data_IF_656132071576
#
_entry.id   IF_656132071576
#
_cell.length_a   1.000
_cell.length_b   1.000
_cell.length_c   1.000
_cell.angle_alpha   90.00
_cell.angle_beta   90.00
_cell.angle_gamma   90.00
#
_symmetry.space_group_name_H-M   'P 1'
#
loop_
_entity.id
_entity.type
_entity.pdbx_description
1 polymer ?
#
# COMPACT_ATOMS: atom_id res chain seq x y z
N UNK A 1 -42.61 22.12 -54.41
CA UNK A 1 -43.13 23.49 -54.08
C UNK A 1 -42.46 24.03 -53.24
N UNK A 2 -41.23 24.84 -53.58
CA UNK A 2 -41.51 25.92 -53.34
C UNK A 2 -41.41 26.96 -52.61
N UNK A 3 -40.65 27.68 -51.61
CA UNK A 3 -40.67 28.69 -51.86
C UNK A 3 -39.09 29.16 -51.31
N UNK A 4 -38.10 29.81 -51.85
CA UNK A 4 -36.98 30.26 -50.98
C UNK A 4 -37.00 31.75 -50.32
N UNK A 5 -36.48 32.08 -49.61
CA UNK A 5 -36.78 33.78 -49.05
C UNK A 5 -35.12 33.55 -48.42
N UNK A 6 -34.70 34.80 -49.23
CA UNK A 6 -32.76 35.74 -49.54
C UNK A 6 -33.28 37.14 -48.95
N UNK A 7 -32.47 37.72 -48.44
CA UNK A 7 -32.72 38.78 -47.47
C UNK A 7 -31.61 38.94 -46.80
N UNK A 8 -30.54 39.61 -46.34
CA UNK A 8 -29.84 40.49 -47.32
C UNK A 8 -28.72 41.75 -46.04
N UNK A 9 -27.54 41.47 -46.62
CA UNK A 9 -26.43 41.80 -45.79
C UNK A 9 -26.89 43.66 -45.15
N UNK A 10 -26.44 43.91 -44.00
CA UNK A 10 -26.27 45.59 -43.42
C UNK A 10 -24.81 45.92 -43.11
N UNK A 11 -23.96 46.30 -43.23
CA UNK A 11 -22.35 46.51 -43.35
C UNK A 11 -22.64 48.13 -42.27
N UNK A 12 -22.27 48.28 -40.96
CA UNK A 12 -22.00 49.47 -40.28
C UNK A 12 -20.44 49.76 -39.96
N UNK A 13 -19.55 50.86 -41.00
CA UNK A 13 -18.90 51.19 -40.15
C UNK A 13 -18.70 52.16 -39.56
N UNK A 14 -18.54 52.52 -38.30
CA UNK A 14 -18.04 53.32 -37.52
C UNK A 14 -16.95 53.70 -36.98
N UNK A 15 -16.21 54.64 -37.35
CA UNK A 15 -14.74 55.09 -37.52
C UNK A 15 -15.20 55.78 -35.77
N UNK A 16 -14.12 56.00 -35.32
CA UNK A 16 -13.92 56.29 -33.63
C UNK A 16 -12.51 56.92 -33.46
N UNK A 17 -12.84 58.40 -33.17
CA UNK A 17 -11.64 59.28 -33.53
C UNK A 17 -10.59 58.81 -32.23
N UNK A 18 -9.53 59.00 -32.34
CA UNK A 18 -8.55 59.25 -31.30
C UNK A 18 -8.89 60.49 -30.14
N UNK A 19 -9.05 60.69 -29.08
CA UNK A 19 -8.51 61.85 -28.36
C UNK A 19 -7.37 61.29 -27.35
N UNK A 20 -6.34 61.85 -27.36
CA UNK A 20 -5.31 61.79 -26.56
C UNK A 20 -5.68 62.58 -25.62
N UNK A 21 -5.41 62.35 -23.94
CA UNK A 21 -5.08 63.29 -23.17
C UNK A 21 -3.97 62.43 -22.03
N UNK A 22 -3.02 63.02 -21.87
CA UNK A 22 -2.25 62.69 -20.78
C UNK A 22 -2.54 63.05 -19.66
N UNK A 23 -2.55 61.99 -18.47
CA UNK A 23 -2.39 62.29 -17.18
C UNK A 23 -1.51 61.08 -16.73
N UNK A 24 -0.43 61.57 -16.30
CA UNK A 24 0.35 60.89 -15.25
C UNK A 24 -0.04 60.70 -14.12
N UNK A 25 -0.44 59.46 -13.54
CA UNK A 25 -0.74 58.85 -12.47
C UNK A 25 0.21 57.23 -11.93
N UNK A 26 0.98 57.99 -10.87
CA UNK A 26 1.69 56.66 -10.38
C UNK A 26 0.38 56.13 -9.28
N UNK A 27 0.02 55.34 -9.43
CA UNK A 27 -1.08 54.48 -8.88
C UNK A 27 -0.12 53.19 -9.02
N UNK A 28 0.20 52.45 -8.22
CA UNK A 28 0.68 51.36 -7.77
C UNK A 28 -0.79 50.41 -7.96
N UNK A 29 -1.25 50.22 -8.71
CA UNK A 29 -2.21 48.90 -8.53
C UNK A 29 -1.80 47.63 -8.27
N UNK A 30 -1.98 47.38 -6.93
CA UNK A 30 -1.87 45.65 -6.35
C UNK A 30 -3.12 45.28 -6.87
N UNK A 31 -2.82 44.66 -8.28
CA UNK A 31 -3.93 43.84 -9.35
C UNK A 31 -4.00 42.80 -8.12
N UNK A 32 -5.43 42.60 -7.50
CA UNK A 32 -5.60 41.81 -6.99
C UNK A 32 -6.28 40.78 -7.45
N UNK A 33 -4.75 39.82 -7.19
CA UNK A 33 -4.54 37.95 -7.73
C UNK A 33 -5.83 37.74 -7.29
N UNK A 34 -7.19 37.52 -8.10
CA UNK A 34 -8.24 36.73 -7.60
C UNK A 34 -7.24 35.47 -7.73
N UNK A 35 -7.41 34.46 -6.84
CA UNK A 35 -7.09 32.97 -6.61
C UNK A 35 -7.75 32.22 -7.70
N UNK A 36 -6.66 31.37 -8.13
CA UNK A 36 -7.86 30.58 -9.02
C UNK A 36 -8.79 29.17 -8.51
N UNK A 37 -9.56 29.43 -8.67
CA UNK A 37 -10.88 28.11 -8.27
C UNK A 37 -10.14 27.05 -8.51
N UNK A 38 -9.59 25.86 -7.61
CA UNK A 38 -9.80 24.64 -7.74
C UNK A 38 -10.10 23.88 -6.87
N UNK A 39 -11.35 22.77 -7.50
CA UNK A 39 -11.48 21.68 -6.79
C UNK A 39 -11.04 20.17 -7.08
N UNK A 40 -10.78 20.26 -6.00
CA UNK A 40 -9.99 18.57 -5.56
C UNK A 40 -10.65 17.91 -4.98
N UNK A 41 -11.00 16.47 -5.72
CA UNK A 41 -11.40 15.31 -5.10
C UNK A 41 -10.00 14.44 -4.57
N UNK A 42 -10.38 14.15 -3.49
CA UNK A 42 -9.17 13.59 -2.76
C UNK A 42 -9.64 12.13 -1.78
N UNK A 43 -9.55 10.48 -2.11
CA UNK A 43 -9.92 9.48 -2.02
C UNK A 43 -8.80 9.04 -1.26
N UNK A 44 -8.96 8.57 0.26
CA UNK A 44 -8.25 7.62 1.46
C UNK A 44 -9.26 6.85 1.86
N UNK A 45 -8.37 5.84 2.76
CA UNK A 45 -9.12 5.10 3.46
C UNK A 45 -10.29 5.83 4.53
N UNK A 46 -11.05 5.20 5.08
CA UNK A 46 -11.95 5.92 5.72
C UNK A 46 -11.12 6.32 7.35
N UNK A 47 -10.09 5.32 7.94
CA UNK A 47 -9.57 5.60 9.01
C UNK A 47 -8.59 6.94 8.86
N UNK A 48 -7.94 7.45 8.01
CA UNK A 48 -7.62 8.40 7.97
C UNK A 48 -8.24 9.48 7.82
N UNK A 49 -10.06 9.62 7.64
CA UNK A 49 -10.93 10.31 7.61
C UNK A 49 -11.48 10.58 8.80
N UNK A 50 -11.25 9.24 9.38
CA UNK A 50 -12.38 9.30 10.87
C UNK A 50 -12.04 10.29 11.89
N UNK A 51 -12.69 11.27 12.68
CA UNK A 51 -12.79 11.81 13.75
C UNK A 51 -12.14 11.56 15.28
N UNK A 52 -11.90 10.19 15.34
CA UNK A 52 -11.56 9.92 16.28
C UNK A 52 -10.14 9.20 16.16
N UNK A 53 -9.64 9.42 15.00
CA UNK A 53 -8.43 9.62 14.20
C UNK A 53 -7.45 10.49 14.52
N UNK A 54 -8.45 12.08 14.63
CA UNK A 54 -7.91 12.81 14.22
C UNK A 54 -8.35 13.68 12.97
N UNK A 55 -8.79 12.89 11.69
CA UNK A 55 -8.97 13.40 10.76
C UNK A 55 -7.88 13.92 9.69
N UNK A 56 -6.86 12.92 9.48
CA UNK A 56 -5.72 13.23 9.00
C UNK A 56 -5.63 13.72 7.83
N UNK A 57 -6.66 13.28 6.82
CA UNK A 57 -6.21 13.45 5.18
C UNK A 57 -7.40 15.32 5.47
N UNK A 58 -8.09 15.30 5.89
CA UNK A 58 -8.74 16.40 6.32
C UNK A 58 -7.31 17.83 6.49
N UNK A 59 -7.32 17.41 7.76
CA UNK A 59 -6.13 18.67 7.99
C UNK A 59 -5.22 18.61 7.42
N UNK A 60 -4.59 17.39 6.62
CA UNK A 60 -3.40 18.36 5.72
C UNK A 60 -3.57 18.75 4.52
N UNK A 61 -4.81 18.08 4.35
CA UNK A 61 -5.50 19.78 2.69
C UNK A 61 -5.91 20.85 3.02
N UNK A 62 -6.13 21.10 4.59
CA UNK A 62 -6.60 22.12 4.73
C UNK A 62 -5.24 23.09 5.21
N UNK A 63 -4.23 22.66 5.82
CA UNK A 63 -2.55 23.15 5.61
C UNK A 63 -2.26 23.41 4.44
N UNK A 64 -2.24 22.63 3.53
CA UNK A 64 -1.81 22.73 2.26
C UNK A 64 -2.43 23.79 1.61
N UNK A 65 -4.06 23.57 1.57
CA UNK A 65 -4.66 25.34 1.13
C UNK A 65 -4.30 26.41 1.87
N UNK A 66 -3.57 26.62 2.87
CA UNK A 66 -3.78 27.81 3.78
C UNK A 66 -1.85 27.73 2.99
N UNK A 67 -0.84 27.34 2.80
CA UNK A 67 0.62 27.18 2.27
C UNK A 67 -0.08 27.34 0.69
N UNK A 68 -0.92 27.83 0.13
CA UNK A 68 -0.84 28.32 -0.93
C UNK A 68 -2.21 28.92 -1.41
N UNK A 69 -2.22 30.23 -0.63
CA UNK A 69 -2.85 31.52 -0.74
C UNK A 69 -3.20 31.61 -2.13
N UNK A 70 -2.66 31.67 -3.30
CA UNK A 70 -2.44 31.48 -4.77
C UNK A 70 -3.79 30.76 -5.67
N UNK A 71 -3.92 29.94 -4.68
CA UNK A 71 -5.42 29.00 -5.30
C UNK A 71 -6.05 28.72 -4.30
N UNK A 72 -7.60 29.28 -4.60
CA UNK A 72 -9.19 28.98 -3.58
C UNK A 72 -9.52 27.44 -3.90
N UNK A 73 -9.06 26.48 -3.16
CA UNK A 73 -9.12 25.11 -3.14
C UNK A 73 -10.27 24.94 -2.34
N UNK A 74 -11.08 24.17 -3.22
CA UNK A 74 -12.08 23.01 -2.68
C UNK A 74 -11.91 21.75 -2.13
N UNK A 75 -11.79 20.95 -1.74
CA UNK A 75 -11.66 19.57 -0.93
C UNK A 75 -12.83 18.88 -1.06
N UNK A 76 -13.07 17.94 -2.15
CA UNK A 76 -14.17 16.90 -1.75
C UNK A 76 -13.68 15.59 -1.38
N UNK A 77 -13.86 14.82 -0.39
CA UNK A 77 -13.10 13.67 0.02
C UNK A 77 -14.45 12.57 -0.19
N UNK A 78 -13.51 11.39 -0.46
CA UNK A 78 -14.03 10.35 -0.95
C UNK A 78 -13.30 8.82 0.02
N UNK A 79 -14.11 7.70 0.66
CA UNK A 79 -13.56 6.72 1.16
C UNK A 79 -13.40 5.67 0.46
N UNK A 80 -12.01 5.31 -0.23
CA UNK A 80 -11.61 3.67 -0.57
C UNK A 80 -10.31 3.63 -0.13
N UNK A 81 -10.10 2.21 0.22
CA UNK A 81 -8.89 1.21 0.54
C UNK A 81 -7.88 1.85 -0.36
N UNK A 82 -7.32 1.25 -0.17
CA UNK A 82 -5.66 1.48 -1.39
C UNK A 82 -5.34 0.80 -2.84
N UNK A 83 -6.35 -0.64 -2.29
CA UNK A 83 -6.45 -1.74 -3.46
C UNK A 83 -7.54 -0.77 -4.25
N UNK A 84 -9.20 -0.84 -3.82
CA UNK A 84 -10.34 -0.78 -3.87
C UNK A 84 -10.72 0.65 -4.94
N UNK A 85 -9.77 1.95 -4.38
CA UNK A 85 -9.61 3.04 -5.28
C UNK A 85 -8.57 3.39 -6.19
N UNK A 86 -7.97 2.26 -5.95
CA UNK A 86 -6.66 2.25 -7.26
C UNK A 86 -7.87 1.82 -8.41
N UNK A 87 -8.67 0.71 -8.19
CA UNK A 87 -9.56 -0.62 -9.22
C UNK A 87 -10.27 0.35 -9.63
N UNK A 88 -11.00 0.97 -8.75
CA UNK A 88 -11.78 2.64 -9.50
C UNK A 88 -11.51 3.03 -10.35
N UNK A 89 -10.29 3.73 -10.06
CA UNK A 89 -9.57 5.04 -10.37
C UNK A 89 -9.25 4.48 -11.53
N UNK A 90 -8.46 3.15 -12.18
CA UNK A 90 -8.31 2.58 -13.42
C UNK A 90 -9.34 2.16 -14.10
N UNK A 91 -10.79 1.76 -13.63
CA UNK A 91 -12.09 1.75 -14.40
C UNK A 91 -12.91 2.91 -15.03
N UNK A 92 -13.14 4.13 -14.19
CA UNK A 92 -13.59 5.03 -14.56
C UNK A 92 -12.43 6.40 -14.32
N UNK A 93 -11.65 6.54 -14.74
CA UNK A 93 -10.83 7.59 -14.49
C UNK A 93 -10.84 9.13 -14.70
N UNK A 94 -12.12 9.22 -15.21
CA UNK A 94 -12.60 10.64 -15.65
C UNK A 94 -13.66 10.96 -14.15
N UNK A 95 -14.32 10.18 -13.77
CA UNK A 95 -15.46 9.93 -12.61
C UNK A 95 -14.99 10.02 -11.45
N UNK A 96 -13.47 9.53 -11.64
CA UNK A 96 -12.58 9.24 -10.27
C UNK A 96 -11.72 10.34 -9.08
N UNK A 97 -11.43 10.13 -8.37
CA UNK A 97 -10.59 11.59 -7.41
C UNK A 97 -8.98 11.83 -8.60
N UNK A 98 -9.17 13.09 -7.93
CA UNK A 98 -7.59 13.88 -8.83
C UNK A 98 -6.01 12.90 -7.93
N UNK A 99 -6.60 13.15 -6.46
CA UNK A 99 -5.59 12.30 -5.57
C UNK A 99 -5.86 11.03 -5.09
N UNK A 100 -5.03 10.31 -5.40
CA UNK A 100 -6.24 8.82 -4.24
C UNK A 100 -4.42 8.08 -3.97
N UNK A 101 -4.79 7.48 -2.52
CA UNK A 101 -3.94 6.58 -2.10
C UNK A 101 -4.20 5.03 -2.88
N UNK A 102 -3.23 4.59 -3.30
CA UNK A 102 -2.85 3.19 -3.60
C UNK A 102 -1.65 2.55 -3.08
N UNK A 103 -1.69 1.14 -3.65
CA UNK A 103 -1.05 -0.08 -2.66
C UNK A 103 -0.32 -0.35 -4.27
N UNK A 104 1.35 -0.33 -3.83
CA UNK A 104 2.18 -0.58 -5.27
C UNK A 104 1.50 -1.99 -6.04
N UNK A 105 1.09 -2.91 -5.96
CA UNK A 105 0.44 -4.18 -6.68
C UNK A 105 -0.65 -3.43 -7.60
N UNK A 106 -1.28 -2.27 -7.43
CA UNK A 106 -2.27 -2.31 -8.71
C UNK A 106 -1.64 -0.82 -9.20
N UNK A 107 -0.38 -0.65 -9.24
CA UNK A 107 0.56 0.46 -10.33
C UNK A 107 0.06 0.13 -11.97
N UNK A 108 0.61 -1.77 -12.31
CA UNK A 108 0.69 -1.61 -13.50
C UNK A 108 -1.41 -1.63 -13.95
N UNK A 109 -1.83 -2.12 -13.36
CA UNK A 109 -3.62 -1.50 -13.63
C UNK A 109 -4.12 -0.53 -13.45
N UNK A 110 -3.28 0.73 -13.04
CA UNK A 110 -3.18 1.93 -12.72
C UNK A 110 -2.63 2.74 -14.15
N UNK A 111 -1.47 2.13 -14.73
CA UNK A 111 -0.60 2.76 -15.89
C UNK A 111 -1.26 2.03 -17.10
N UNK A 112 -1.89 0.95 -17.37
CA UNK A 112 -2.05 0.43 -18.27
C UNK A 112 -3.85 0.81 -18.82
N UNK A 113 -4.00 1.27 -17.44
CA UNK A 113 -5.76 2.13 -18.01
C UNK A 113 -5.28 3.40 -18.28
N UNK A 114 -3.83 4.02 -18.25
CA UNK A 114 -3.79 5.38 -18.00
C UNK A 114 -4.41 6.33 -17.21
N UNK A 115 -4.59 5.64 -16.17
CA UNK A 115 -5.59 6.30 -14.84
C UNK A 115 -4.21 6.91 -13.99
N UNK A 116 -3.08 6.60 -14.02
CA UNK A 116 -2.35 7.36 -13.27
C UNK A 116 -1.03 8.15 -13.68
N UNK A 117 -0.97 9.64 -13.26
CA UNK A 117 -0.12 10.46 -14.33
C UNK A 117 1.98 10.20 -13.51
N UNK A 118 2.41 10.34 -14.36
CA UNK A 118 3.84 10.50 -13.91
C UNK A 118 4.51 11.45 -12.88
N UNK A 119 5.21 11.58 -12.09
CA UNK A 119 6.06 12.74 -11.79
C UNK A 119 7.41 13.12 -12.46
N UNK A 120 7.71 13.84 -12.79
CA UNK A 120 8.67 14.91 -13.42
C UNK A 120 9.11 16.05 -12.92
N UNK A 121 10.47 16.66 -13.42
CA UNK A 121 11.07 17.80 -12.44
C UNK A 121 11.58 18.12 -11.22
N UNK A 122 11.07 18.96 -10.85
CA UNK A 122 11.69 19.19 -9.29
C UNK A 122 10.57 18.52 -8.41
N UNK A 123 9.12 17.71 -9.06
CA UNK A 123 8.85 17.09 -8.35
C UNK A 123 9.25 15.44 -7.77
N UNK A 124 9.81 15.16 -8.86
CA UNK A 124 10.55 13.53 -8.91
C UNK A 124 11.69 13.73 -7.87
N UNK A 125 12.43 15.32 -8.60
CA UNK A 125 13.50 15.35 -7.68
C UNK A 125 13.65 15.23 -6.23
N UNK A 126 12.45 15.59 -5.99
CA UNK A 126 12.07 15.66 -4.19
C UNK A 126 11.40 14.49 -3.59
N UNK A 127 10.59 13.82 -4.19
CA UNK A 127 10.24 12.54 -3.76
C UNK A 127 11.95 11.65 -4.06
N UNK A 128 12.92 11.41 -5.13
CA UNK A 128 13.48 10.37 -4.83
C UNK A 128 14.46 11.05 -3.72
N UNK A 129 14.56 12.35 -3.39
CA UNK A 129 15.47 13.00 -2.11
C UNK A 129 15.14 12.48 -0.87
N UNK A 130 14.25 11.84 -0.99
CA UNK A 130 13.38 11.53 0.76
C UNK A 130 13.11 10.45 0.96
N UNK A 131 13.27 9.36 0.10
CA UNK A 131 12.93 7.91 -0.32
C UNK A 131 13.81 7.00 -0.31
N UNK A 132 14.27 6.10 -0.08
CA UNK A 132 14.92 4.82 -0.52
C UNK A 132 15.08 4.65 -1.88
N UNK A 133 15.77 4.07 -2.63
CA UNK A 133 15.88 3.46 -3.75
C UNK A 133 14.91 1.72 -4.18
N UNK A 134 14.84 1.36 -3.59
CA UNK A 134 14.16 -0.02 -3.31
C UNK A 134 12.41 0.07 -2.92
N UNK A 135 12.37 1.29 -2.34
CA UNK A 135 11.05 2.03 -2.32
C UNK A 135 10.49 2.72 -3.50
N UNK A 136 11.30 3.56 -3.98
CA UNK A 136 10.75 4.09 -5.29
C UNK A 136 10.99 3.16 -6.38
N UNK A 137 11.69 2.25 -6.18
CA UNK A 137 11.72 0.99 -7.56
C UNK A 137 9.99 0.40 -7.47
N UNK A 138 9.63 -0.13 -6.11
CA UNK A 138 8.37 -0.08 -6.15
C UNK A 138 7.27 0.62 -7.09
N UNK A 139 7.54 1.68 -7.48
CA UNK A 139 6.27 2.53 -7.81
C UNK A 139 7.16 3.55 -9.22
N UNK A 140 7.88 2.52 -10.03
CA UNK A 140 8.37 2.82 -11.32
C UNK A 140 7.77 1.70 -12.15
N UNK A 141 7.21 2.54 -13.29
CA UNK A 141 6.78 1.39 -14.35
C UNK A 141 7.91 2.15 -15.93
N UNK A 142 8.64 1.16 -16.41
CA UNK A 142 9.10 1.65 -17.46
C UNK A 142 10.16 2.72 -16.91
N UNK A 143 10.92 3.11 -15.82
CA UNK A 143 11.68 3.88 -15.12
C UNK A 143 11.03 5.23 -14.83
N UNK A 144 9.88 5.47 -15.27
CA UNK A 144 9.32 6.47 -14.48
C UNK A 144 8.51 6.34 -13.28
N UNK A 145 8.50 7.42 -12.64
CA UNK A 145 7.87 6.87 -11.13
C UNK A 145 6.07 7.75 -11.55
N UNK A 146 5.39 6.83 -10.65
CA UNK A 146 3.66 7.10 -10.46
C UNK A 146 3.22 7.20 -9.31
N UNK A 147 3.84 7.59 -8.55
CA UNK A 147 3.98 7.32 -7.07
C UNK A 147 4.80 8.88 -6.22
N UNK A 148 3.93 9.19 -4.84
CA UNK A 148 4.64 9.78 -3.59
C UNK A 148 4.30 8.22 -2.35
N UNK A 149 5.74 8.07 -2.36
CA UNK A 149 4.99 6.72 -1.54
C UNK A 149 4.97 7.42 -0.08
N UNK A 150 4.61 6.81 0.74
CA UNK A 150 3.93 7.92 2.63
C UNK A 150 4.12 6.60 3.52
N UNK A 151 4.06 5.15 3.58
CA UNK A 151 4.72 4.09 4.00
C UNK A 151 4.99 2.96 3.36
N UNK A 152 5.78 2.43 4.14
CA UNK A 152 6.24 0.70 3.58
C UNK A 152 5.10 -0.15 3.81
N UNK A 153 4.93 -0.92 2.84
CA UNK A 153 3.57 -2.05 2.98
C UNK A 153 4.25 -3.86 3.38
N UNK A 154 4.22 -3.98 4.59
CA UNK A 154 4.46 -4.89 4.93
C UNK A 154 4.07 -5.79 6.68
N UNK A 155 3.82 -7.20 6.89
CA UNK A 155 3.26 -7.35 7.90
C UNK A 155 4.51 -7.90 8.84
N UNK A 156 3.84 -8.00 10.03
CA UNK A 156 5.09 -8.61 10.89
C UNK A 156 4.66 -9.37 12.59
N UNK A 157 4.83 -9.15 13.19
CA UNK A 157 4.61 -9.95 14.61
C UNK A 157 4.22 -8.99 15.65
N UNK A 158 3.12 -9.63 16.04
CA UNK A 158 2.64 -8.72 17.51
C UNK A 158 2.56 -10.29 18.50
N UNK A 159 3.30 -9.77 19.94
CA UNK A 159 3.30 -10.82 20.84
C UNK A 159 3.23 -10.41 22.08
N UNK A 160 2.43 -11.42 23.36
CA UNK A 160 2.42 -11.28 24.41
C UNK A 160 3.48 -11.05 25.14
N UNK A 161 4.64 -10.46 25.66
CA UNK A 161 5.63 -10.05 26.35
C UNK A 161 5.60 -10.76 27.69
N UNK A 162 4.03 -11.26 28.39
CA UNK A 162 4.20 -11.85 29.80
C UNK A 162 4.08 -13.70 29.27
N UNK A 163 4.28 -13.98 27.86
CA UNK A 163 4.33 -15.85 27.91
C UNK A 163 5.92 -15.52 26.88
N UNK A 164 6.39 -14.97 26.01
CA UNK A 164 7.11 -15.45 25.20
C UNK A 164 8.21 -14.18 25.67
N UNK A 165 9.44 -14.49 25.73
CA UNK A 165 10.86 -13.19 25.76
C UNK A 165 10.94 -12.75 24.46
N UNK A 166 12.33 -12.12 24.04
CA UNK A 166 12.79 -11.66 22.62
C UNK A 166 13.84 -13.10 22.17
N UNK A 167 14.12 -13.97 22.94
CA UNK A 167 14.64 -15.24 22.32
C UNK A 167 13.62 -16.21 21.67
N UNK A 168 12.54 -16.43 22.19
CA UNK A 168 11.31 -17.47 21.95
C UNK A 168 10.93 -17.11 20.68
N UNK A 169 10.79 -15.51 20.40
CA UNK A 169 10.12 -14.82 19.40
C UNK A 169 11.33 -14.89 17.84
N UNK A 170 12.04 -15.56 17.92
CA UNK A 170 12.74 -15.32 17.16
C UNK A 170 12.23 -16.40 16.27
N UNK A 171 11.93 -18.45 16.67
CA UNK A 171 11.48 -19.00 16.08
C UNK A 171 10.21 -19.66 16.29
N UNK A 172 9.37 -19.74 14.94
CA UNK A 172 7.63 -20.23 15.54
C UNK A 172 7.68 -21.63 16.07
N UNK A 173 8.14 -22.42 15.97
CA UNK A 173 8.20 -23.93 16.57
C UNK A 173 8.83 -23.42 17.97
N UNK A 174 9.86 -22.64 18.85
CA UNK A 174 10.01 -22.47 19.48
C UNK A 174 8.43 -22.11 20.28
N UNK A 175 8.18 -20.58 19.70
CA UNK A 175 7.07 -20.39 20.32
C UNK A 175 5.32 -20.70 20.66
N UNK A 176 5.48 -21.87 19.99
CA UNK A 176 4.06 -23.01 19.97
C UNK A 176 4.31 -23.65 21.26
N UNK A 177 5.84 -24.00 21.45
CA UNK A 177 5.99 -24.77 22.73
C UNK A 177 6.15 -23.66 23.85
N UNK A 178 5.46 -22.66 24.16
CA UNK A 178 4.99 -22.31 24.87
C UNK A 178 3.80 -21.30 25.04
N UNK A 179 3.34 -21.11 23.69
CA UNK A 179 1.50 -19.92 23.71
C UNK A 179 1.11 -20.64 22.59
N UNK A 180 0.39 -19.87 22.42
CA UNK A 180 -0.87 -20.50 21.26
C UNK A 180 -0.30 -18.68 20.25
N UNK A 181 -0.04 -19.18 18.79
CA UNK A 181 0.64 -18.44 17.73
C UNK A 181 -0.78 -18.50 16.96
N UNK A 182 -1.20 -17.81 16.53
CA UNK A 182 -2.39 -16.98 15.53
C UNK A 182 -1.89 -16.70 13.98
N UNK A 183 -2.07 -17.14 12.46
CA UNK A 183 -1.29 -16.90 11.45
C UNK A 183 -2.54 -16.89 10.61
N UNK A 184 -2.45 -16.01 9.28
CA UNK A 184 -3.64 -16.13 8.27
C UNK A 184 -3.29 -16.67 7.21
N UNK A 185 -3.34 -18.17 7.70
CA UNK A 185 -2.84 -19.39 6.50
C UNK A 185 -3.70 -19.61 5.59
N UNK A 186 -4.65 -19.11 5.18
CA UNK A 186 -5.89 -18.82 4.39
C UNK A 186 -5.58 -17.60 3.56
N UNK A 187 -5.23 -16.72 3.85
CA UNK A 187 -4.39 -15.67 3.24
C UNK A 187 -3.58 -15.42 2.20
N UNK A 188 -3.91 -15.56 0.86
CA UNK A 188 -2.86 -15.27 -0.34
C UNK A 188 -1.30 -14.68 0.07
N UNK A 189 -1.70 -13.68 0.55
CA UNK A 189 -0.18 -12.55 1.46
C UNK A 189 0.18 -12.91 1.96
N UNK A 190 0.23 -13.90 3.11
CA UNK A 190 0.73 -14.48 4.47
C UNK A 190 1.51 -16.08 4.04
N UNK A 191 0.89 -16.55 3.29
CA UNK A 191 0.79 -18.11 3.27
C UNK A 191 2.37 -18.52 2.58
N UNK A 192 2.19 -17.27 1.46
CA UNK A 192 4.05 -18.12 1.25
C UNK A 192 5.11 -17.87 1.44
N UNK A 193 4.99 -17.02 2.55
CA UNK A 193 5.94 -17.44 3.60
C UNK A 193 6.92 -18.36 3.99
N UNK A 194 6.49 -19.30 3.83
CA UNK A 194 6.83 -20.52 4.12
C UNK A 194 7.62 -20.91 2.85
N UNK A 195 7.10 -20.96 1.96
CA UNK A 195 7.44 -21.17 0.49
C UNK A 195 8.83 -20.21 -0.01
N UNK A 196 8.23 -19.19 0.22
CA UNK A 196 9.92 -18.41 -0.13
C UNK A 196 10.76 -18.47 1.02
N UNK A 197 10.40 -18.88 1.95
CA UNK A 197 11.56 -19.30 2.80
C UNK A 197 12.57 -20.13 2.78
N UNK A 198 11.59 -20.99 2.10
CA UNK A 198 12.63 -22.83 2.00
C UNK A 198 12.47 -22.86 0.53
N UNK A 199 13.36 -21.55 -0.40
CA UNK A 199 13.73 -21.01 -1.50
C UNK A 199 12.67 -21.16 -2.91
N UNK A 200 11.68 -21.61 -2.37
CA UNK A 200 10.45 -20.83 -3.68
C UNK A 200 10.92 -19.64 -4.10
N UNK A 201 10.55 -19.40 -5.44
CA UNK A 201 10.47 -18.41 -6.51
C UNK A 201 9.27 -17.84 -6.60
N UNK A 202 9.03 -16.96 -7.00
CA UNK A 202 8.13 -15.82 -8.46
C UNK A 202 8.92 -14.99 -9.07
N UNK A 203 8.86 -15.44 -10.41
CA UNK A 203 9.21 -14.19 -11.19
C UNK A 203 10.84 -13.97 -11.59
N UNK A 204 11.56 -15.15 -11.07
CA UNK A 204 13.10 -15.37 -10.78
C UNK A 204 13.67 -14.58 -10.00
N UNK A 205 13.67 -12.77 -9.35
CA UNK A 205 14.03 -12.30 -8.67
C UNK A 205 12.55 -11.03 -8.58
N UNK A 206 11.62 -11.56 -9.10
CA UNK A 206 10.70 -10.50 -8.97
C UNK A 206 10.10 -9.85 -10.06
N UNK A 207 11.10 -9.38 -11.06
CA UNK A 207 10.97 -8.42 -12.62
C UNK A 207 10.95 -9.50 -13.74
N UNK A 208 10.96 -10.53 -13.85
CA UNK A 208 11.15 -11.13 -14.91
C UNK A 208 9.71 -12.15 -15.28
N UNK A 209 8.70 -12.21 -15.73
CA UNK A 209 7.61 -12.51 -15.81
C UNK A 209 8.04 -13.89 -16.42
N UNK A 210 8.64 -13.99 -17.67
CA UNK A 210 8.86 -15.05 -18.51
C UNK A 210 10.09 -16.75 -17.77
N UNK A 211 10.02 -15.72 -16.27
CA UNK A 211 10.72 -17.24 -15.39
C UNK A 211 9.59 -17.88 -14.77
N UNK A 212 8.11 -17.40 -14.92
CA UNK A 212 6.93 -17.80 -13.82
C UNK A 212 7.59 -17.91 -12.66
N UNK A 213 6.07 -18.74 -12.07
CA UNK A 213 5.95 -19.48 -10.11
C UNK A 213 7.38 -20.31 -10.30
N UNK A 214 8.22 -20.79 -9.36
CA UNK A 214 8.78 -22.06 -8.88
C UNK A 214 7.78 -22.33 -7.37
N UNK A 215 6.84 -22.68 -7.61
CA UNK A 215 6.40 -23.26 -6.32
C UNK A 215 6.76 -24.89 -6.72
N UNK A 216 6.80 -25.60 -7.19
CA UNK A 216 7.64 -27.04 -7.09
C UNK A 216 8.48 -28.05 -7.00
N UNK A 217 8.51 -28.94 -7.04
CA UNK A 217 9.52 -29.85 -6.12
C UNK A 217 8.99 -30.49 -4.90
N UNK A 218 10.14 -30.57 -4.70
CA UNK A 218 10.83 -30.96 -3.25
C UNK A 218 10.59 -29.52 -1.74
N UNK A 219 11.58 -28.78 -2.47
CA UNK A 219 11.57 -27.09 -1.54
C UNK A 219 9.88 -26.83 -1.20
N UNK A 220 8.99 -27.13 -2.25
CA UNK A 220 7.34 -26.65 -1.83
C UNK A 220 6.43 -27.68 -1.40
N UNK A 221 6.75 -29.29 -1.46
CA UNK A 221 6.16 -30.33 -0.88
C UNK A 221 6.50 -29.97 0.73
N UNK A 222 8.00 -29.38 0.74
CA UNK A 222 8.30 -29.93 2.37
C UNK A 222 7.26 -28.07 2.78
N UNK A 223 7.43 -27.30 2.01
CA UNK A 223 6.67 -26.15 2.72
C UNK A 223 5.01 -26.56 2.61
N UNK A 224 4.27 -27.24 1.46
CA UNK A 224 3.39 -27.39 2.25
C UNK A 224 2.79 -28.60 3.27
N UNK A 225 3.92 -29.61 3.52
CA UNK A 225 3.37 -30.49 5.01
C UNK A 225 4.28 -29.55 5.87
N UNK A 226 4.68 -28.52 6.31
CA UNK A 226 5.26 -27.88 7.26
C UNK A 226 3.95 -27.10 7.31
N UNK A 227 3.26 -26.49 6.67
CA UNK A 227 2.23 -25.77 6.83
C UNK A 227 0.42 -26.91 7.24
N UNK A 228 0.66 -27.98 6.96
CA UNK A 228 0.10 -29.00 7.43
C UNK A 228 0.30 -29.02 8.53
N UNK A 229 1.34 -29.20 8.92
CA UNK A 229 2.20 -29.79 10.61
C UNK A 229 1.35 -28.48 11.38
N UNK A 230 1.94 -27.11 10.88
CA UNK A 230 1.37 -26.42 11.51
C UNK A 230 -0.13 -26.22 12.04
N UNK A 231 -0.80 -26.64 10.99
CA UNK A 231 -2.90 -26.34 11.18
C UNK A 231 -3.20 -27.18 11.96
N UNK A 232 -2.28 -28.25 12.47
CA UNK A 232 -2.60 -29.72 13.20
C UNK A 232 -2.07 -29.62 14.76
N UNK A 233 -0.94 -28.34 14.39
CA UNK A 233 -0.64 -27.99 16.21
C UNK A 233 -1.69 -27.78 16.96
N UNK A 234 -1.76 -28.18 18.22
CA UNK A 234 -2.79 -27.24 19.09
C UNK A 234 -2.70 -25.75 20.00
N UNK A 235 -1.25 -25.79 19.67
CA UNK A 235 -1.17 -24.41 19.78
C UNK A 235 -1.31 -23.48 18.80
N UNK A 236 -1.17 -23.50 17.47
CA UNK A 236 -1.33 -22.63 16.53
C UNK A 236 -3.19 -22.49 15.95
N UNK A 237 -3.31 -21.59 15.46
CA UNK A 237 -4.31 -20.85 15.28
C UNK A 237 -4.44 -20.37 13.51
N UNK A 238 -5.60 -20.81 12.99
CA UNK A 238 -5.27 -20.21 11.77
C UNK A 238 -6.45 -18.78 11.76
N UNK A 239 -6.00 -17.86 12.00
CA UNK A 239 -6.73 -16.54 11.65
C UNK A 239 -7.77 -16.24 10.29
N UNK A 240 -8.85 -16.42 10.94
CA UNK A 240 -9.38 -15.94 10.03
C UNK A 240 -10.58 -14.25 10.15
N UNK A 241 -11.36 -13.79 9.30
CA UNK A 241 -12.04 -12.60 9.85
C UNK A 241 -11.85 -12.14 10.82
N UNK A 242 -10.17 -11.67 11.56
CA UNK A 242 -9.84 -10.92 12.59
C UNK A 242 -9.85 -11.85 14.01
N UNK A 243 -9.75 -13.41 13.59
CA UNK A 243 -10.04 -13.50 14.87
C UNK A 243 -8.99 -13.69 16.11
N UNK A 244 -7.86 -13.92 15.12
CA UNK A 244 -6.47 -13.28 16.32
C UNK A 244 -6.49 -12.74 17.39
N UNK A 245 -6.79 -10.84 16.76
CA UNK A 245 -7.10 -9.80 17.49
C UNK A 245 -7.83 -10.17 18.73
N UNK A 246 -9.17 -10.71 18.60
CA UNK A 246 -10.19 -11.29 19.30
C UNK A 246 -9.29 -11.83 20.45
N UNK A 247 -8.75 -13.07 19.81
CA UNK A 247 -7.83 -13.90 20.81
C UNK A 247 -7.23 -13.69 21.56
N UNK A 248 -6.05 -12.12 20.96
CA UNK A 248 -5.55 -11.61 21.96
C UNK A 248 -6.11 -10.82 23.00
N UNK A 249 -7.40 -10.21 23.07
CA UNK A 249 -8.06 -9.73 24.00
C UNK A 249 -8.97 -10.61 24.77
N UNK A 250 -9.67 -11.68 24.36
CA UNK A 250 -9.95 -12.77 25.47
C UNK A 250 -8.97 -13.64 26.08
N UNK A 251 -7.11 -13.37 25.36
CA UNK A 251 -6.00 -14.39 25.95
C UNK A 251 -5.78 -15.42 25.75
N UNK A 252 -7.01 -16.33 24.53
CA UNK A 252 -6.63 -17.30 23.60
C UNK A 252 -5.47 -17.60 22.85
N UNK A 253 -5.13 -16.28 22.11
CA UNK A 253 -3.83 -16.03 21.16
C UNK A 253 -2.94 -15.24 22.27
N UNK A 254 -1.53 -15.77 21.85
CA UNK A 254 -0.59 -15.01 22.52
C UNK A 254 0.79 -14.16 21.26
N UNK A 255 0.31 -14.80 20.62
CA UNK A 255 1.11 -13.55 19.12
C UNK A 255 0.32 -14.05 17.98
N UNK A 256 0.21 -12.97 17.12
CA UNK A 256 -0.38 -12.82 15.65
C UNK A 256 0.39 -12.05 14.84
N UNK A 257 0.10 -12.01 13.77
CA UNK A 257 0.76 -11.70 12.14
C UNK A 257 0.09 -10.70 11.41
N UNK A 258 0.15 -9.56 11.40
CA UNK A 258 -0.31 -8.40 10.96
C UNK A 258 0.42 -7.18 10.64
N UNK A 259 -0.30 -6.04 10.19
CA UNK A 259 1.00 -4.80 10.11
C UNK A 259 0.52 -3.59 11.30
N UNK A 260 0.95 -2.63 11.01
CA UNK A 260 0.57 -1.35 12.02
C UNK A 260 -0.95 -0.62 11.57
N UNK A 261 -1.56 -1.07 11.13
CA UNK A 261 -2.79 -1.00 10.76
C UNK A 261 -3.88 -1.59 12.05
N UNK A 262 -3.37 -2.55 12.30
CA UNK A 262 -3.65 -3.30 13.51
C UNK A 262 -3.02 -2.64 15.09
N UNK A 263 -2.08 -1.84 15.29
CA UNK A 263 -1.15 -1.66 16.04
C UNK A 263 -2.00 -1.14 17.56
N UNK A 264 -2.58 -0.06 17.14
CA UNK A 264 -3.52 0.35 17.98
C UNK A 264 -4.57 -0.15 19.15
N UNK A 265 -5.04 -1.19 18.35
CA UNK A 265 -6.47 -2.34 18.70
C UNK A 265 -5.37 -3.52 19.67
N UNK A 266 -4.05 -3.85 19.02
CA UNK A 266 -3.36 -4.73 20.00
C UNK A 266 -2.96 -3.91 21.28
N UNK A 267 -2.63 -2.48 21.25
CA UNK A 267 -1.81 -1.59 21.93
C UNK A 267 -3.02 -1.98 23.34
N UNK A 268 -4.64 -1.68 22.98
CA UNK A 268 -5.74 -2.03 23.84
C UNK A 268 -5.45 -3.04 23.88
N UNK A 269 -5.30 -3.84 23.27
CA UNK A 269 -5.44 -5.29 24.46
C UNK A 269 -4.10 -6.20 25.38
N UNK A 270 -3.22 -5.91 25.09
CA UNK A 270 -1.76 -6.30 25.47
C UNK A 270 -1.65 -5.16 26.68
N UNK A 271 -1.73 -4.19 26.40
CA UNK A 271 -0.97 -2.76 27.13
C UNK A 271 0.51 -2.65 26.95
N UNK A 272 0.89 -2.79 28.37
CA UNK A 272 2.21 -2.86 28.49
C UNK A 272 2.94 -3.83 28.27
N UNK A 273 2.06 -5.18 28.29
CA UNK A 273 2.80 -6.72 27.26
C UNK A 273 2.86 -6.57 25.78
N UNK A 274 2.64 -5.88 25.34
CA UNK A 274 2.25 -5.51 23.84
C UNK A 274 4.24 -5.78 23.23
N UNK A 275 4.29 -6.95 22.39
CA UNK A 275 5.48 -6.52 22.01
C UNK A 275 5.70 -7.14 20.57
N UNK A 276 6.36 -6.46 19.80
CA UNK A 276 6.70 -6.30 18.30
C UNK A 276 7.89 -6.91 17.67
N UNK A 277 7.67 -7.75 17.05
CA UNK A 277 9.42 -8.59 16.27
C UNK A 277 8.98 -8.89 14.51
N UNK A 278 10.01 -8.64 14.10
CA UNK A 278 9.90 -9.26 12.73
C UNK A 278 10.04 -10.21 12.65
N UNK A 279 10.13 -11.01 11.21
CA UNK A 279 9.16 -12.61 11.17
C UNK A 279 10.32 -13.42 11.66
N UNK A 280 10.10 -14.42 12.35
CA UNK A 280 10.29 -15.11 12.99
C UNK A 280 11.33 -16.61 11.60
N UNK A 281 12.37 -17.36 11.84
CA UNK A 281 12.42 -18.48 11.52
C UNK A 281 11.11 -19.74 11.77
N UNK A 282 11.80 -20.95 11.11
CA UNK A 282 10.75 -21.76 11.15
C UNK A 282 11.72 -23.35 11.10
N UNK A 283 11.52 -24.39 10.64
CA UNK A 283 12.05 -25.42 11.21
C UNK A 283 11.48 -26.19 10.01
N UNK A 284 12.55 -26.47 9.14
CA UNK A 284 11.83 -27.85 8.21
C UNK A 284 13.20 -28.68 7.93
N UNK A 285 12.81 -30.07 8.51
CA UNK A 285 13.82 -31.24 8.21
C UNK A 285 15.22 -31.02 9.20
N UNK A 286 14.78 -30.22 10.27
CA UNK A 286 16.15 -30.13 11.11
C UNK A 286 16.68 -28.96 10.58
N UNK A 287 16.44 -28.06 9.38
CA UNK A 287 17.21 -26.71 9.26
C UNK A 287 16.10 -25.06 9.53
N UNK A 288 16.96 -24.87 9.83
CA UNK A 288 16.10 -23.48 10.10
C UNK A 288 15.95 -22.47 8.58
N UNK A 289 14.96 -21.86 8.88
CA UNK A 289 14.62 -21.20 7.41
C UNK A 289 14.42 -20.16 7.76
N UNK A 290 14.04 -18.38 6.95
CA UNK A 290 13.67 -17.45 7.77
C UNK A 290 12.01 -17.60 7.19
N UNK A 291 11.33 -17.06 7.47
CA UNK A 291 10.31 -16.65 6.65
C UNK A 291 9.98 -15.35 6.00
N UNK A 292 9.50 -15.36 5.23
CA UNK A 292 9.46 -14.19 4.23
C UNK A 292 8.52 -13.85 3.92
N UNK A 293 7.74 -12.27 4.32
CA UNK A 293 6.77 -11.85 3.71
C UNK A 293 6.65 -11.13 2.43
N UNK A 294 5.62 -11.02 1.72
CA UNK A 294 5.25 -9.94 0.53
C UNK A 294 5.68 -8.60 1.52
N UNK A 295 6.67 -7.66 0.73
CA UNK A 295 6.70 -6.27 0.93
C UNK A 295 6.75 -5.33 0.09
N UNK A 296 6.23 -3.81 0.09
CA UNK A 296 5.72 -3.01 -1.11
C UNK A 296 5.31 -2.03 -0.20
N UNK A 297 5.28 -0.89 -0.91
CA UNK A 297 4.62 0.16 -0.38
C UNK A 297 3.30 0.88 -0.26
N UNK A 298 3.10 1.43 -0.08
CA UNK A 298 1.75 2.49 -0.27
C UNK A 298 2.19 3.92 -0.54
N UNK A 299 1.47 4.19 -1.51
CA UNK A 299 1.96 5.88 -2.47
C UNK A 299 0.31 6.89 -3.02
N UNK A 300 0.58 7.41 -2.51
CA UNK A 300 0.13 9.03 -3.48
C UNK A 300 -0.37 9.22 -4.83
N UNK A 301 -0.72 8.66 -5.49
CA UNK A 301 -0.95 8.61 -7.05
C UNK A 301 -2.12 10.27 -7.21
N UNK A 302 -1.66 10.88 -8.45
CA UNK A 302 -2.10 11.71 -9.00
C UNK A 302 -3.20 11.08 -10.39
N UNK A 303 -4.51 11.12 -10.72
CA UNK A 303 -5.29 10.93 -11.58
C UNK A 303 -4.81 11.36 -13.05
N UNK A 304 -4.19 10.78 -14.15
CA UNK A 304 -3.76 11.83 -15.18
C UNK A 304 -4.95 11.96 -15.92
N UNK A 305 -6.42 12.15 -15.74
CA UNK A 305 -7.48 12.79 -16.10
C UNK A 305 -7.48 14.48 -15.80
N UNK A 306 -6.99 14.24 -14.43
CA UNK A 306 -6.95 15.40 -13.35
C UNK A 306 -7.44 16.90 -14.22
N UNK A 307 -8.71 17.85 -14.06
CA UNK A 307 -8.45 19.33 -14.59
C UNK A 307 -7.82 20.06 -13.94
N UNK A 308 -7.09 19.62 -12.68
CA UNK A 308 -6.13 20.51 -11.65
C UNK A 308 -4.55 19.53 -11.68
N UNK A 309 -4.14 19.51 -12.56
CA UNK A 309 -2.97 18.69 -12.74
C UNK A 309 -2.02 19.53 -11.52
N UNK A 310 -1.52 20.61 -11.82
CA UNK A 310 -0.71 21.21 -10.91
C UNK A 310 -0.93 20.97 -9.70
N UNK A 311 -1.98 21.32 -9.27
CA UNK A 311 -2.38 21.26 -7.75
C UNK A 311 -2.81 19.80 -7.23
N UNK A 312 -2.88 19.01 -8.18
CA UNK A 312 -3.21 18.08 -7.70
C UNK A 312 -1.31 17.23 -7.63
N UNK A 313 -0.61 17.29 -8.04
CA UNK A 313 0.89 16.94 -8.25
C UNK A 313 1.05 17.53 -7.19
N UNK A 314 0.94 18.80 -6.89
CA UNK A 314 1.95 19.68 -5.57
C UNK A 314 1.19 19.32 -4.68
N UNK A 315 -0.50 18.64 -4.19
CA UNK A 315 -1.02 18.06 -2.75
C UNK A 315 -0.72 16.67 -2.78
N UNK A 316 -0.18 15.89 -3.94
CA UNK A 316 0.36 14.76 -3.27
C UNK A 316 1.44 14.43 -2.95
N UNK A 317 2.49 15.36 -3.36
CA UNK A 317 3.97 15.30 -3.04
C UNK A 317 3.84 16.06 -1.42
N UNK A 318 2.67 17.12 -1.16
CA UNK A 318 2.85 17.67 0.34
C UNK A 318 2.52 16.22 1.37
N UNK A 319 1.55 15.48 0.96
CA UNK A 319 0.77 14.43 1.19
C UNK A 319 1.47 13.48 1.78
N UNK A 320 2.52 12.63 0.58
CA UNK A 320 3.31 12.30 0.62
C UNK A 320 4.70 12.69 1.96
N UNK A 321 5.02 13.87 1.68
CA UNK A 321 5.59 14.79 2.44
C UNK A 321 6.23 14.55 4.10
N UNK A 322 7.33 15.54 4.76
CA UNK A 322 7.84 15.04 5.68
C UNK A 322 6.39 14.83 7.14
N UNK A 323 6.15 16.36 6.54
CA UNK A 323 5.23 17.17 7.74
C UNK A 323 3.94 16.31 7.71
N UNK A 324 3.34 15.56 6.68
CA UNK A 324 2.65 15.11 6.26
C UNK A 324 2.40 13.19 6.84
N UNK A 325 3.51 12.42 6.75
CA UNK A 325 4.12 11.54 7.12
C UNK A 325 4.69 11.49 8.94
N UNK A 326 4.84 12.67 9.33
CA UNK A 326 5.21 13.03 10.48
C UNK A 326 3.29 13.00 11.54
N UNK A 327 2.63 13.47 11.07
CA UNK A 327 1.42 13.96 11.18
C UNK A 327 0.61 12.60 11.04
N UNK A 328 0.80 11.63 10.12
CA UNK A 328 0.20 10.24 9.67
C UNK A 328 0.83 9.16 10.70
N UNK A 329 2.03 9.69 11.21
CA UNK A 329 2.34 8.46 12.38
C UNK A 329 1.52 9.00 13.88
N UNK A 330 2.07 10.34 13.90
CA UNK A 330 1.56 10.35 15.05
C UNK A 330 0.03 10.62 15.49
N UNK A 331 -1.54 10.61 14.60
CA UNK A 331 -2.69 10.39 14.68
C UNK A 331 -2.94 9.17 14.43
N UNK A 332 -2.25 8.45 13.44
CA UNK A 332 -2.74 6.52 12.72
C UNK A 332 -1.67 5.76 13.07
N UNK A 333 -0.38 6.46 13.58
CA UNK A 333 0.77 5.03 13.77
C UNK A 333 1.06 4.31 12.49
N UNK A 334 0.62 5.16 11.13
CA UNK A 334 1.47 4.88 10.01
C UNK A 334 2.57 4.94 10.13
N UNK A 335 3.58 4.42 9.94
CA UNK A 335 5.30 4.54 9.89
C UNK A 335 5.47 5.15 8.86
N UNK A 336 6.08 6.32 8.79
CA UNK A 336 7.02 6.75 7.69
C UNK A 336 7.71 6.12 7.31
N UNK A 337 8.07 6.16 5.86
CA UNK A 337 9.31 5.76 5.00
C UNK A 337 10.10 7.05 5.02
N UNK A 338 9.87 7.82 4.76
CA UNK A 338 10.66 9.42 4.67
C UNK A 338 12.24 9.37 5.23
N UNK A 339 13.28 9.27 4.56
CA UNK A 339 14.58 8.79 5.00
C UNK A 339 15.47 9.66 6.14
N UNK A 340 14.77 11.09 5.97
CA UNK A 340 15.07 11.66 7.59
C UNK A 340 14.62 11.65 8.65
N UNK A 341 13.04 11.19 8.21
CA UNK A 341 11.71 11.07 9.67
C UNK A 341 12.19 9.77 10.34
N UNK A 342 13.22 8.56 9.64
CA UNK A 342 13.41 7.70 10.26
C UNK A 342 14.73 7.46 10.83
N UNK A 343 15.58 8.74 10.74
CA UNK A 343 16.58 9.16 11.87
C UNK A 343 16.05 10.06 12.93
N UNK A 344 14.82 10.59 12.93
CA UNK A 344 14.68 11.24 14.19
C UNK A 344 14.36 10.27 15.52
N UNK A 345 14.90 10.32 16.59
CA UNK A 345 15.63 9.51 17.87
C UNK A 345 13.91 9.07 18.31
N UNK A 346 12.49 9.61 18.06
CA UNK A 346 11.67 9.27 18.60
C UNK A 346 10.73 8.15 17.60
N UNK A 347 10.92 8.61 16.77
CA UNK A 347 10.41 7.40 15.96
C UNK A 347 11.39 6.53 15.45
N UNK A 348 12.79 6.72 15.53
CA UNK A 348 13.94 5.41 15.08
C UNK A 348 13.72 4.55 16.53
N UNK A 349 13.46 4.94 17.37
CA UNK A 349 13.69 4.20 18.85
C UNK A 349 12.32 3.43 19.43
N UNK A 350 11.41 3.57 18.36
CA UNK A 350 9.54 3.13 18.27
C UNK A 350 9.96 1.08 17.84
N UNK A 351 9.54 0.61 18.86
CA UNK A 351 9.73 -1.20 18.20
C UNK A 351 8.90 -1.01 17.29
N UNK A 352 7.65 -0.19 16.52
CA UNK A 352 6.95 -0.64 15.31
C UNK A 352 7.75 -0.24 14.53
N UNK A 353 8.52 0.49 14.49
CA UNK A 353 8.95 1.59 13.49
C UNK A 353 10.17 0.30 13.39
N UNK A 354 11.12 -0.30 13.82
CA UNK A 354 11.62 -1.04 14.22
C UNK A 354 11.53 -2.20 13.69
N UNK A 355 10.46 -2.61 13.73
CA UNK A 355 9.90 -4.24 13.08
C UNK A 355 9.88 -3.74 12.05
N UNK A 356 8.99 -2.66 11.84
CA UNK A 356 8.71 -2.84 9.84
C UNK A 356 9.53 -2.61 9.36
N UNK A 357 10.37 -1.80 9.48
CA UNK A 357 11.73 -1.50 9.14
C UNK A 357 12.46 -3.12 8.64
N UNK A 358 12.99 -3.53 9.65
CA UNK A 358 13.50 -4.72 9.85
C UNK A 358 12.89 -6.15 9.00
N UNK A 359 11.54 -5.87 8.88
CA UNK A 359 11.08 -7.03 8.45
C UNK A 359 11.17 -6.70 6.73
N UNK A 360 10.98 -5.47 6.65
CA UNK A 360 11.06 -5.08 5.13
C UNK A 360 12.59 -5.06 4.74
N UNK A 361 13.25 -4.46 5.67
CA UNK A 361 14.86 -5.11 4.51
C UNK A 361 15.41 -6.21 4.59
N UNK A 362 14.88 -6.99 6.04
CA UNK A 362 15.51 -8.18 6.07
C UNK A 362 14.71 -9.69 6.38
N UNK A 363 13.50 -9.77 6.41
CA UNK A 363 12.60 -10.80 6.12
C UNK A 363 11.71 -10.50 5.19
N UNK A 364 11.44 -9.91 4.15
CA UNK A 364 10.75 -9.67 3.25
C UNK A 364 11.43 -9.97 1.67
N UNK A 365 10.54 -10.26 0.38
CA UNK A 365 10.91 -9.84 -0.51
C UNK A 365 10.24 -8.82 -1.49
N UNK A 366 10.17 -8.36 -2.02
CA UNK A 366 9.37 -6.88 -2.83
C UNK A 366 8.84 -7.76 -3.60
N UNK A 367 7.28 -8.02 -3.31
CA UNK A 367 6.44 -8.24 -4.25
C UNK A 367 6.39 -7.75 -5.30
N UNK A 368 6.39 -9.02 -6.31
CA UNK A 368 6.65 -8.50 -7.75
C UNK A 368 5.01 -8.24 -8.65
N UNK A 369 5.64 -6.96 -9.60
CA UNK A 369 4.70 -6.04 -10.16
C UNK A 369 4.27 -6.49 -11.36
N UNK A 370 4.87 -8.00 -11.94
CA UNK A 370 4.49 -8.51 -13.07
C UNK A 370 2.66 -8.79 -13.16
N UNK A 371 2.20 -8.45 -14.45
CA UNK A 371 0.94 -8.64 -14.73
C UNK A 371 0.64 -10.42 -14.34
N UNK A 372 1.23 -11.28 -14.81
CA UNK A 372 1.05 -12.70 -14.07
C UNK A 372 1.00 -12.93 -12.81
N UNK A 373 1.75 -11.86 -11.69
CA UNK A 373 1.16 -11.90 -10.26
C UNK A 373 0.08 -12.01 -9.76
N UNK A 374 -1.11 -11.48 -10.56
CA UNK A 374 -2.95 -11.12 -10.02
C UNK A 374 -3.03 -13.00 -10.31
N UNK A 375 -2.22 -13.85 -10.82
CA UNK A 375 -2.47 -15.27 -10.87
C UNK A 375 -2.34 -16.34 -9.89
N UNK A 376 -1.56 -15.55 -9.30
CA UNK A 376 -1.06 -16.44 -7.48
C UNK A 376 -2.13 -16.22 -6.62
N UNK A 377 -2.54 -15.33 -6.57
CA UNK A 377 -4.07 -15.27 -5.00
C UNK A 377 -4.65 -16.32 -5.15
N UNK A 378 -5.64 -16.45 -6.26
CA UNK A 378 -6.62 -17.81 -6.04
C UNK A 378 -6.07 -19.15 -5.86
N UNK A 379 -4.87 -19.22 -6.24
CA UNK A 379 -4.37 -21.14 -6.23
C UNK A 379 -3.79 -20.77 -4.63
N UNK A 380 -2.69 -20.07 -4.42
CA UNK A 380 -2.33 -20.17 -2.89
C UNK A 380 -3.71 -19.80 -1.83
N UNK A 381 -4.31 -19.23 -2.22
CA UNK A 381 -5.97 -19.38 -1.04
C UNK A 381 -6.67 -20.65 -1.30
N UNK A 382 -6.54 -20.75 -2.05
CA UNK A 382 -7.36 -22.45 -2.21
C UNK A 382 -6.26 -23.91 -1.90
N UNK A 383 -5.27 -23.19 -1.37
CA UNK A 383 -4.14 -24.33 -1.02
C UNK A 383 -4.51 -23.59 0.78
N UNK A 384 -4.23 -22.90 1.08
CA UNK A 384 -4.54 -22.80 2.80
C UNK A 384 -6.22 -23.42 3.09
N UNK A 385 -7.03 -23.00 2.48
CA UNK A 385 -8.37 -23.35 2.30
C UNK A 385 -8.05 -24.91 2.32
N UNK A 386 -7.53 -25.42 1.67
CA UNK A 386 -7.76 -26.63 1.27
C UNK A 386 -6.99 -27.82 2.59
N UNK A 387 -5.95 -26.80 3.13
CA UNK A 387 -4.89 -27.02 4.35
C UNK A 387 -5.78 -27.17 5.58
N UNK A 388 -6.77 -26.35 6.05
CA UNK A 388 -7.74 -25.84 6.68
C UNK A 388 -9.00 -26.88 6.91
N UNK A 389 -9.54 -27.19 5.58
CA UNK A 389 -10.39 -27.64 5.84
C UNK A 389 -10.01 -29.46 5.70
N UNK A 390 -8.75 -29.65 5.69
CA UNK A 390 -8.11 -30.94 5.06
C UNK A 390 -8.75 -32.11 4.11
N UNK A 391 -8.65 -30.83 3.21
CA UNK A 391 -8.43 -31.51 1.74
C UNK A 391 -7.30 -31.72 1.08
N UNK A 392 -6.32 -30.63 1.53
CA UNK A 392 -4.98 -31.31 1.56
C UNK A 392 -4.26 -32.04 2.67
N UNK A 393 -3.66 -32.78 2.22
CA UNK A 393 -3.34 -33.89 3.12
C UNK A 393 -1.49 -34.65 3.04
N UNK A 394 -0.94 -34.64 3.99
CA UNK A 394 0.74 -35.60 3.77
C UNK A 394 0.11 -36.50 2.50
N UNK A 395 -0.81 -37.16 2.48
CA UNK A 395 -0.87 -38.15 1.59
C UNK A 395 -1.04 -37.35 0.09
N UNK A 396 -1.60 -35.91 -0.22
CA UNK A 396 -1.88 -35.56 -1.26
C UNK A 396 -0.85 -34.36 -1.76
N UNK A 397 -0.37 -34.07 -0.69
CA UNK A 397 0.64 -33.12 -0.64
C UNK A 397 1.41 -32.74 -1.85
N UNK A 398 1.52 -33.67 -2.33
CA UNK A 398 2.79 -33.18 -3.75
C UNK A 398 1.67 -33.14 -5.02
N UNK A 399 0.91 -33.85 -4.91
CA UNK A 399 -0.41 -32.94 -6.06
C UNK A 399 -1.15 -32.08 -6.43
N UNK A 400 -1.35 -31.25 -4.91
CA UNK A 400 -2.20 -30.44 -4.50
C UNK A 400 -0.53 -29.21 -4.50
N UNK A 401 0.23 -29.60 -4.05
CA UNK A 401 1.31 -28.46 -4.30
C UNK A 401 1.67 -27.78 -5.95
N UNK A 402 1.88 -29.16 -6.59
CA UNK A 402 1.99 -29.32 -7.80
C UNK A 402 0.35 -28.83 -8.93
N UNK A 403 -0.42 -28.67 -8.61
CA UNK A 403 -1.67 -28.20 -8.59
C UNK A 403 -1.83 -26.73 -8.53
N UNK A 404 -1.45 -26.53 -7.48
CA UNK A 404 -1.17 -24.67 -7.22
C UNK A 404 0.11 -24.62 -8.06
N UNK A 405 0.94 -24.78 -7.82
CA UNK A 405 1.97 -24.01 -9.20
C UNK A 405 1.93 -23.76 -10.56
N UNK A 406 1.09 -25.17 -10.95
CA UNK A 406 0.31 -24.96 -12.49
C UNK A 406 -0.69 -24.31 -12.41
N UNK A 407 -1.74 -23.92 -11.47
CA UNK A 407 -2.64 -22.97 -11.55
C UNK A 407 -2.07 -21.13 -11.45
N UNK A 408 -0.83 -20.89 -10.93
CA UNK A 408 -0.37 -19.92 -10.86
C UNK A 408 0.83 -19.76 -11.86
N UNK A 409 1.16 -20.45 -12.42
CA UNK A 409 1.68 -20.32 -13.69
C UNK A 409 0.47 -20.47 -15.45
N UNK A 410 -0.43 -20.81 -14.97
CA UNK A 410 -1.53 -20.95 -15.89
C UNK A 410 -1.58 -19.60 -16.42
N UNK A 411 -1.53 -18.82 -17.90
CA UNK A 411 -2.04 -17.78 -18.33
C UNK A 411 -3.64 -17.40 -18.36
N UNK A 412 -4.10 -16.98 -17.70
CA UNK A 412 -6.17 -16.85 -17.09
C UNK A 412 -6.74 -16.69 -18.50
N UNK A 413 -6.31 -17.47 -19.41
CA UNK A 413 -7.34 -17.87 -20.85
C UNK A 413 -8.19 -19.46 -20.64
N UNK A 414 -8.59 -19.80 -19.54
CA UNK A 414 -9.62 -20.94 -19.65
C UNK A 414 -10.95 -20.20 -19.92
#
# INVERSE_FOLDING_TARGET
>A
MMKRGLATFLTGIMTVTLVAAGLTGCGSSTADKRSEKVRLMVWSPSEDQSKDSGEWLQTMCNTFAKEHPEWDITFVYGVADEATGADQVAQDPEASADVFMYANDRITTLTDADAVAKFGGKYKEEIESTNSEELLDSLKVDGELYGVPFTTNAWYMFYDKSVFSEEDVKNLDTMLEKGTVSFPLINSWYLPAFYLGNGCTLFGDGTDESKGVDFAGEKAVEATNYAINLAANPNFKIDADGSALAGLRDGSVKAMFTGSWDANAIKEALGDNMGVSSLPTYTINGQEKQMLSYAGSKAIGVNAHSEYMEQAVALAVYLGGSDAQRAHYEMRTVIPCNTELLKEKDIASDPLVQAQNDTFNNTSILQPFVASMSNCWTPVENMGKGIRNKSVTHENAEEQTEAMNEAMNSNGIN
#
